data_IF_119573457228
#
_entry.id   IF_119573457228
#
_cell.length_a   1.000
_cell.length_b   1.000
_cell.length_c   1.000
_cell.angle_alpha   90.00
_cell.angle_beta   90.00
_cell.angle_gamma   90.00
#
_symmetry.space_group_name_H-M   'P 1'
#
loop_
_entity.id
_entity.type
_entity.pdbx_description
1 polymer ?
#
# COMPACT_ATOMS: atom_id res chain seq x y z
N UNK A 1 -15.96 6.90 -10.78
CA UNK A 1 -15.36 6.15 -10.30
C UNK A 1 -16.10 5.03 -9.59
N UNK A 2 -16.06 3.64 -10.32
CA UNK A 2 -16.30 2.79 -9.66
C UNK A 2 -15.51 1.99 -8.48
N UNK A 3 -16.44 0.79 -7.97
CA UNK A 3 -15.78 -0.03 -6.62
C UNK A 3 -14.42 -0.68 -7.29
N UNK A 4 -14.30 -1.14 -8.20
CA UNK A 4 -13.19 -2.27 -8.86
C UNK A 4 -12.10 -1.09 -9.20
N UNK A 5 -12.46 0.02 -9.96
CA UNK A 5 -11.39 0.82 -10.32
C UNK A 5 -10.92 1.61 -9.38
N UNK A 6 -11.47 1.66 -7.46
CA UNK A 6 -11.14 2.45 -6.50
C UNK A 6 -10.11 1.41 -6.00
N UNK A 7 -10.27 0.12 -5.86
CA UNK A 7 -9.42 -0.72 -5.84
C UNK A 7 -8.10 -1.09 -6.16
N UNK A 8 -8.41 -0.95 -7.77
CA UNK A 8 -7.26 -1.03 -8.24
C UNK A 8 -6.43 -0.24 -7.81
N UNK A 9 -6.67 1.22 -7.93
CA UNK A 9 -6.12 2.23 -7.10
C UNK A 9 -5.28 2.23 -6.24
N UNK A 10 -5.71 1.95 -5.46
CA UNK A 10 -5.81 1.31 -3.33
C UNK A 10 -4.09 0.32 -4.00
N UNK A 11 -4.67 -0.77 -4.51
CA UNK A 11 -3.63 -1.63 -4.64
C UNK A 11 -2.06 -1.11 -5.21
N UNK A 12 -2.62 -0.47 -6.53
CA UNK A 12 -1.32 0.20 -7.03
C UNK A 12 -0.54 1.42 -6.40
N UNK A 13 -0.84 2.01 -5.51
CA UNK A 13 -0.57 2.71 -4.33
C UNK A 13 0.17 2.38 -3.33
N UNK A 14 -0.45 1.37 -2.85
CA UNK A 14 0.45 -0.03 -2.00
C UNK A 14 1.67 -0.26 -2.60
N UNK A 15 1.57 -0.85 -4.04
CA UNK A 15 2.82 -1.38 -4.45
C UNK A 15 3.78 -0.19 -4.79
N UNK A 16 3.57 1.13 -5.26
CA UNK A 16 4.59 2.68 -5.50
C UNK A 16 5.00 2.74 -4.13
N UNK A 17 4.01 3.04 -3.03
CA UNK A 17 4.56 3.03 -1.75
C UNK A 17 5.86 2.16 -1.04
N UNK A 18 5.26 0.95 -1.24
CA UNK A 18 6.39 0.06 -1.19
C UNK A 18 7.44 -0.13 -1.67
N UNK A 19 7.56 0.21 -3.15
CA UNK A 19 8.85 0.26 -4.15
C UNK A 19 9.71 1.52 -3.85
N UNK A 20 8.89 2.84 -3.36
CA UNK A 20 9.95 4.23 -3.12
C UNK A 20 10.34 3.68 -2.10
N UNK A 21 9.61 3.51 -0.82
CA UNK A 21 10.75 3.27 0.63
C UNK A 21 11.59 2.20 0.40
N UNK A 22 11.11 1.14 -0.32
CA UNK A 22 12.38 0.42 -0.44
C UNK A 22 13.42 0.55 -1.12
N UNK A 23 13.43 1.44 -2.14
CA UNK A 23 14.59 1.94 -2.60
C UNK A 23 15.24 3.01 -1.65
N UNK A 24 14.66 3.59 -0.81
CA UNK A 24 15.04 4.64 -0.09
C UNK A 24 16.13 4.18 0.80
N UNK A 25 15.32 3.19 1.62
CA UNK A 25 16.09 2.49 2.63
C UNK A 25 17.26 1.11 2.56
N UNK A 26 16.54 1.45 0.78
CA UNK A 26 17.45 -0.19 0.60
C UNK A 26 16.71 -1.84 1.61
N UNK A 27 15.37 -1.91 1.78
CA UNK A 27 15.62 -2.69 2.84
C UNK A 27 13.79 -2.93 2.13
N UNK A 28 12.92 -4.17 1.52
CA UNK A 28 11.66 -4.13 1.21
C UNK A 28 10.79 -4.18 2.81
N UNK A 29 11.02 -4.56 3.14
CA UNK A 29 10.26 -4.75 4.56
C UNK A 29 10.26 -2.98 5.26
N UNK A 30 10.75 -2.71 4.97
CA UNK A 30 10.98 -1.20 5.87
C UNK A 30 9.35 -0.80 4.24
N UNK A 31 9.41 -0.86 2.76
CA UNK A 31 8.23 -0.53 1.97
C UNK A 31 7.18 -1.14 2.64
N UNK A 32 6.98 -2.23 3.01
CA UNK A 32 5.99 -2.93 3.44
C UNK A 32 5.10 -2.54 4.36
N UNK A 33 6.25 -2.12 5.96
CA UNK A 33 5.57 -1.08 6.49
C UNK A 33 4.90 0.28 6.37
N UNK A 34 5.62 0.79 5.68
CA UNK A 34 5.12 2.08 5.17
C UNK A 34 3.87 2.19 4.41
N UNK A 35 3.43 0.66 3.44
CA UNK A 35 2.13 0.66 2.52
C UNK A 35 1.34 -0.12 3.51
N UNK A 36 1.61 -0.73 4.89
CA UNK A 36 0.33 -0.98 5.84
C UNK A 36 0.22 0.68 6.45
N UNK A 37 0.80 1.21 7.00
CA UNK A 37 0.70 2.84 7.56
C UNK A 37 0.18 3.84 7.03
N UNK A 38 0.11 3.64 5.49
CA UNK A 38 -0.41 4.48 4.49
C UNK A 38 -1.72 4.02 3.90
N UNK A 39 -1.73 2.80 4.32
CA UNK A 39 -3.15 1.94 4.24
C UNK A 39 -4.35 2.15 5.08
N UNK A 40 -3.66 2.21 6.88
CA UNK A 40 -4.13 2.48 7.38
C UNK A 40 -4.63 3.74 7.73
N UNK A 41 -3.70 5.21 7.35
CA UNK A 41 -3.56 6.66 7.73
C UNK A 41 -4.34 7.02 6.43
N UNK A 42 -4.60 6.80 5.45
CA UNK A 42 -5.70 7.32 4.44
C UNK A 42 -7.13 6.50 5.09
N UNK A 43 -7.09 5.40 5.71
CA UNK A 43 -8.47 4.97 6.08
C UNK A 43 -9.09 6.03 7.21
N UNK A 44 -8.21 6.25 8.28
CA UNK A 44 -8.07 7.33 9.16
C UNK A 44 -8.70 8.80 8.63
N UNK A 45 -7.79 8.98 7.80
CA UNK A 45 -8.59 10.51 7.00
C UNK A 45 -9.88 10.40 6.13
N UNK A 46 -10.09 9.09 5.77
CA UNK A 46 -11.62 9.38 5.00
C UNK A 46 -12.12 9.38 6.31
N UNK A 47 -12.37 8.40 7.47
CA UNK A 47 -13.29 8.08 8.41
C UNK A 47 -13.65 9.67 9.05
N UNK A 48 -12.57 11.10 9.32
CA UNK A 48 -12.29 12.29 10.03
C UNK A 48 -13.50 12.71 8.96
N UNK A 49 -12.79 12.72 7.33
CA UNK A 49 -13.19 13.81 6.84
C UNK A 49 -14.56 13.48 6.03
N UNK A 50 -14.97 12.44 5.61
CA UNK A 50 -16.39 11.46 5.27
C UNK A 50 -17.34 10.90 6.05
N UNK A 51 -16.71 10.64 7.22
CA UNK A 51 -17.35 9.95 8.25
C UNK A 51 -17.82 8.51 7.53
N UNK A 52 -16.52 7.55 6.89
CA UNK A 52 -16.25 6.44 6.29
C UNK A 52 -15.41 5.73 6.38
N UNK A 53 -15.42 4.26 6.94
CA UNK A 53 -13.94 3.54 7.00
C UNK A 53 -14.42 2.54 6.36
N UNK A 54 -13.60 2.00 5.11
CA UNK A 54 -13.66 1.28 4.66
C UNK A 54 -12.28 0.04 4.39
N UNK A 55 -12.79 -0.78 5.42
CA UNK A 55 -11.63 -1.66 5.32
C UNK A 55 -11.08 -2.42 4.06
N UNK A 56 -11.78 -2.88 3.14
CA UNK A 56 -11.23 -3.51 2.27
C UNK A 56 -10.33 -2.50 0.65
N UNK A 57 -10.34 -0.87 1.18
CA UNK A 57 -9.44 -0.05 0.61
C UNK A 57 -8.14 -0.45 1.15
N UNK A 58 -8.02 0.03 2.69
CA UNK A 58 -7.08 -0.41 3.26
C UNK A 58 -5.95 -1.82 3.06
N UNK A 59 -7.39 -3.12 3.00
CA UNK A 59 -6.24 -4.69 2.72
C UNK A 59 -6.39 -4.33 0.82
N UNK A 60 -6.60 -3.71 -0.17
CA UNK A 60 -5.85 -3.39 -1.15
C UNK A 60 -4.86 -3.16 -1.14
N UNK A 61 -4.93 -2.14 -0.60
CA UNK A 61 -3.22 -1.16 -0.35
C UNK A 61 -2.25 -2.04 0.34
N UNK A 62 -2.27 -3.21 1.20
CA UNK A 62 -1.95 -3.96 1.93
C UNK A 62 -1.63 -5.22 1.22
N UNK A 63 -2.56 -5.60 -0.03
CA UNK A 63 -2.24 -6.57 -0.78
C UNK A 63 -1.09 -5.69 -1.98
N UNK A 64 -1.33 -4.82 -2.27
CA UNK A 64 -0.46 -4.28 -2.86
C UNK A 64 1.11 -3.99 -2.52
N UNK A 65 1.03 -3.51 -1.01
CA UNK A 65 2.20 -3.40 -0.33
C UNK A 65 3.23 -5.27 -0.38
N UNK A 66 2.35 -6.26 -0.25
CA UNK A 66 2.54 -7.69 -0.44
C UNK A 66 3.76 -7.47 -1.72
N UNK A 67 2.91 -7.43 -2.57
CA UNK A 67 3.52 -7.39 -4.16
C UNK A 67 4.54 -6.49 -3.95
N UNK A 68 4.30 -5.72 -3.93
CA UNK A 68 5.58 -4.80 -3.71
C UNK A 68 7.20 -5.35 -3.29
N UNK A 69 6.70 -5.82 -1.86
CA UNK A 69 7.58 -6.90 -0.91
C UNK A 69 8.26 -7.74 -1.67
N UNK A 70 7.12 -8.46 -2.23
CA UNK A 70 7.95 -10.05 -3.07
C UNK A 70 8.75 -9.54 -4.29
N UNK A 71 8.82 -8.31 -4.81
CA UNK A 71 8.96 -7.83 -5.99
C UNK A 71 10.70 -7.23 -5.82
N UNK A 72 10.46 -6.47 -4.87
CA UNK A 72 11.30 -5.77 -3.72
C UNK A 72 12.39 -7.14 -3.54
N UNK A 73 11.81 -8.20 -3.09
CA UNK A 73 13.23 -9.13 -2.48
C UNK A 73 13.77 -10.37 -3.63
N UNK A 74 12.92 -10.39 -4.67
CA UNK A 74 13.49 -10.88 -5.75
C UNK A 74 14.27 -10.31 -6.34
N UNK A 75 14.54 -9.01 -6.52
CA UNK A 75 15.03 -8.15 -7.25
C UNK A 75 16.44 -8.09 -6.36
N UNK A 76 16.73 -7.96 -5.27
CA UNK A 76 17.65 -8.05 -3.95
C UNK A 76 18.16 -9.36 -3.99
N UNK A 77 17.52 -10.39 -4.66
CA UNK A 77 18.10 -11.68 -4.15
C UNK A 77 19.49 -12.06 -5.78
N UNK A 78 18.64 -11.00 -6.56
CA UNK A 78 19.22 -11.11 -7.93
C UNK A 78 20.83 -10.31 -8.18
#
# INVERSE_FOLDING_TARGET
>A
MNIETDKKLHFLAGVIVCILVALIFKNPMYGLIASVIAGIGKEIYDYYDYGKFDFADALATWVGGIAGYIVGVLIKAL
#
